data_IF_076559270513
#
_entry.id   IF_076559270513
#
_cell.length_a   1.000
_cell.length_b   1.000
_cell.length_c   1.000
_cell.angle_alpha   90.00
_cell.angle_beta   90.00
_cell.angle_gamma   90.00
#
_symmetry.space_group_name_H-M   'P 1'
#
loop_
_entity.id
_entity.type
_entity.pdbx_description
1 polymer ?
#
# COMPACT_ATOMS: atom_id res chain seq x y z
N UNK A 1 -6.73 -9.08 -26.55
CA UNK A 1 -6.94 -8.13 -25.38
C UNK A 1 -7.50 -9.00 -24.58
N UNK A 2 -6.45 -9.36 -23.32
CA UNK A 2 -6.61 -10.89 -22.17
C UNK A 2 -7.76 -9.63 -21.66
N UNK A 3 -9.08 -10.69 -20.73
CA UNK A 3 -10.04 -10.31 -20.66
C UNK A 3 -10.26 -11.69 -19.55
N UNK A 4 -9.33 -10.58 -18.21
CA UNK A 4 -9.48 -11.71 -16.44
C UNK A 4 -11.03 -11.48 -15.90
N UNK A 5 -10.95 -12.56 -15.19
CA UNK A 5 -12.40 -12.39 -14.61
C UNK A 5 -11.87 -12.01 -13.35
N UNK A 6 -12.26 -10.94 -13.14
CA UNK A 6 -11.98 -10.12 -11.30
C UNK A 6 -13.08 -10.48 -10.98
N UNK A 7 -13.85 -10.90 -10.81
CA UNK A 7 -14.84 -11.66 -9.81
C UNK A 7 -14.67 -12.83 -9.35
N UNK A 8 -13.65 -13.46 -10.29
CA UNK A 8 -13.07 -14.98 -9.36
C UNK A 8 -11.85 -14.29 -8.14
N UNK A 9 -11.07 -13.15 -8.96
CA UNK A 9 -10.17 -12.59 -7.64
C UNK A 9 -10.88 -12.26 -6.61
N UNK A 10 -11.50 -11.72 -6.72
CA UNK A 10 -12.58 -11.19 -5.58
C UNK A 10 -13.27 -12.08 -4.71
N UNK A 11 -13.97 -12.84 -5.35
CA UNK A 11 -14.33 -14.31 -4.45
C UNK A 11 -13.17 -14.83 -4.02
N UNK A 12 -11.91 -15.29 -4.58
CA UNK A 12 -10.85 -15.70 -4.19
C UNK A 12 -10.47 -15.18 -2.85
N UNK A 13 -9.94 -13.63 -3.05
CA UNK A 13 -9.88 -12.58 -2.07
C UNK A 13 -10.65 -13.01 -0.54
N UNK A 14 -11.70 -13.03 -0.54
CA UNK A 14 -12.41 -13.32 0.52
C UNK A 14 -12.60 -14.50 1.06
N UNK A 15 -12.52 -15.70 0.25
CA UNK A 15 -12.23 -17.19 0.86
C UNK A 15 -11.42 -17.25 1.54
N UNK A 16 -9.96 -16.27 1.42
CA UNK A 16 -8.46 -16.08 1.69
C UNK A 16 -8.76 -15.78 3.64
N UNK A 17 -9.97 -14.66 3.26
CA UNK A 17 -9.74 -13.72 4.28
C UNK A 17 -10.51 -14.74 5.25
N UNK A 18 -11.49 -15.31 5.04
CA UNK A 18 -12.47 -16.12 5.80
C UNK A 18 -11.58 -17.66 6.27
N UNK A 19 -10.91 -17.41 5.73
CA UNK A 19 -9.30 -18.95 6.19
C UNK A 19 -10.29 -19.86 5.42
N UNK A 20 -11.06 -20.12 4.63
CA UNK A 20 -11.44 -21.52 3.96
C UNK A 20 -10.51 -22.06 2.60
N UNK A 21 -9.76 -20.98 2.52
CA UNK A 21 -8.17 -21.46 1.78
C UNK A 21 -6.93 -21.03 2.27
N UNK A 22 -5.95 -21.72 2.45
CA UNK A 22 -4.73 -21.33 2.94
C UNK A 22 -3.69 -20.19 1.80
N UNK A 23 -2.65 -19.70 2.80
CA UNK A 23 -1.61 -18.87 1.38
C UNK A 23 -1.45 -19.67 0.47
N UNK A 24 -0.84 -21.35 1.24
CA UNK A 24 0.15 -21.91 0.30
C UNK A 24 -0.76 -22.64 -0.29
N UNK A 25 -1.96 -22.72 -0.70
CA UNK A 25 -2.94 -23.27 -1.64
C UNK A 25 -3.34 -22.06 -2.76
N UNK A 26 -3.05 -20.86 -2.55
CA UNK A 26 -3.65 -20.17 -3.20
C UNK A 26 -3.01 -19.95 -4.65
N UNK A 27 -1.84 -19.97 -5.14
CA UNK A 27 -1.60 -20.46 -5.86
C UNK A 27 -1.90 -21.59 -7.25
N UNK A 28 -2.57 -22.61 -6.30
CA UNK A 28 -3.39 -23.63 -6.88
C UNK A 28 -4.78 -23.22 -7.32
N UNK A 29 -5.42 -22.08 -6.97
CA UNK A 29 -6.58 -21.61 -7.24
C UNK A 29 -6.44 -20.43 -8.20
N UNK A 30 -5.01 -19.82 -8.16
CA UNK A 30 -4.81 -18.47 -9.26
C UNK A 30 -4.39 -19.19 -10.58
N UNK A 31 -4.18 -20.81 -10.56
CA UNK A 31 -3.18 -20.98 -11.76
C UNK A 31 -4.35 -20.86 -12.90
N UNK A 32 -5.58 -21.07 -12.83
CA UNK A 32 -6.72 -21.57 -13.48
C UNK A 32 -7.52 -20.52 -14.57
N UNK A 33 -7.07 -18.72 -13.86
CA UNK A 33 -6.64 -17.92 -13.81
C UNK A 33 -6.42 -17.19 -14.89
N UNK A 34 -4.83 -18.01 -15.03
CA UNK A 34 -3.65 -16.96 -15.57
C UNK A 34 -3.78 -17.20 -16.97
N UNK A 35 -3.68 -15.96 -18.19
CA UNK A 35 -3.54 -15.77 -19.40
C UNK A 35 -1.93 -15.30 -19.39
N UNK A 36 -0.92 -15.38 -18.31
CA UNK A 36 0.38 -15.34 -18.28
C UNK A 36 0.96 -15.66 -16.98
N UNK A 37 1.80 -14.32 -16.70
CA UNK A 37 2.10 -14.79 -15.28
C UNK A 37 1.33 -14.26 -14.04
N UNK A 38 1.75 -14.57 -12.69
CA UNK A 38 0.85 -14.25 -11.81
C UNK A 38 1.02 -12.85 -11.45
N UNK A 39 1.98 -12.13 -11.40
CA UNK A 39 2.64 -10.53 -11.85
C UNK A 39 1.95 -10.14 -12.99
N UNK A 40 1.36 -10.05 -13.79
CA UNK A 40 0.45 -9.62 -15.01
C UNK A 40 -0.85 -9.72 -14.62
N UNK A 41 -1.54 -10.84 -14.09
CA UNK A 41 -2.83 -11.04 -13.51
C UNK A 41 -3.12 -9.88 -12.51
N UNK A 42 -2.25 -9.53 -11.55
CA UNK A 42 -1.92 -8.86 -10.28
C UNK A 42 -2.04 -7.54 -10.40
N UNK A 43 -0.81 -7.11 -11.48
CA UNK A 43 -0.70 -5.71 -12.25
C UNK A 43 -1.91 -5.73 -13.00
N UNK A 44 -2.56 -6.13 -13.48
CA UNK A 44 -3.91 -6.02 -14.70
C UNK A 44 -5.43 -5.96 -13.61
N UNK A 45 -5.22 -6.34 -12.05
CA UNK A 45 -6.22 -6.58 -11.22
C UNK A 45 -6.01 -5.08 -10.75
N UNK A 46 -4.93 -4.71 -10.42
CA UNK A 46 -4.74 -3.31 -9.56
C UNK A 46 -5.26 -2.28 -10.20
N UNK A 47 -4.73 -2.17 -11.57
CA UNK A 47 -4.80 -1.52 -12.51
C UNK A 47 -6.21 -1.29 -12.96
N UNK A 48 -6.77 -2.38 -13.03
CA UNK A 48 -8.69 -2.25 -13.52
C UNK A 48 -9.04 -1.63 -11.99
N UNK A 49 -8.84 -1.84 -10.55
CA UNK A 49 -9.24 -1.08 -8.92
C UNK A 49 -8.92 0.41 -9.14
N UNK A 50 -8.16 0.86 -9.52
CA UNK A 50 -7.54 1.87 -9.53
C UNK A 50 -8.31 2.64 -10.83
N UNK A 51 -8.52 2.07 -12.06
CA UNK A 51 -9.25 2.63 -13.43
C UNK A 51 -10.69 3.66 -12.76
N UNK A 52 -11.23 2.27 -12.19
CA UNK A 52 -12.62 2.24 -11.40
C UNK A 52 -13.14 2.91 -10.11
N UNK A 53 -11.57 2.99 -9.42
CA UNK A 53 -11.55 3.84 -7.84
C UNK A 53 -12.37 3.00 -6.81
N UNK A 54 -12.50 1.36 -7.60
CA UNK A 54 -12.40 0.72 -6.12
C UNK A 54 -12.07 0.30 -5.11
N UNK A 55 -12.00 0.67 -3.72
CA UNK A 55 -11.15 1.15 -2.78
C UNK A 55 -10.96 -0.85 -2.51
N UNK A 56 -12.26 -1.36 -2.28
CA UNK A 56 -12.30 -3.05 -2.06
C UNK A 56 -11.69 -3.63 -2.64
N UNK A 57 -11.23 -3.34 -3.99
CA UNK A 57 -10.81 -3.78 -4.77
C UNK A 57 -8.84 -3.60 -4.96
N UNK A 58 -8.97 -2.66 -4.17
CA UNK A 58 -7.59 -2.64 -3.76
C UNK A 58 -6.85 -3.07 -2.87
N UNK A 59 -7.64 -3.30 -1.54
CA UNK A 59 -7.24 -4.27 -0.67
C UNK A 59 -7.20 -5.54 -0.77
N UNK A 60 -8.41 -5.92 -1.56
CA UNK A 60 -7.98 -7.24 -2.20
C UNK A 60 -6.62 -7.77 -3.37
N UNK A 61 -6.14 -6.68 -3.85
CA UNK A 61 -4.92 -7.38 -4.80
C UNK A 61 -4.04 -6.85 -4.04
N UNK A 62 -4.09 -6.07 -2.94
CA UNK A 62 -2.90 -6.26 -1.54
C UNK A 62 -2.89 -7.41 -0.76
N UNK A 63 -3.74 -8.07 -0.64
CA UNK A 63 -4.14 -9.13 0.31
C UNK A 63 -3.43 -10.23 -0.68
N UNK A 64 -3.60 -10.95 -2.03
CA UNK A 64 -3.88 -11.60 -2.87
C UNK A 64 -2.00 -11.43 -3.00
N UNK A 65 -1.43 -10.16 -3.33
CA UNK A 65 0.16 -9.88 -3.74
C UNK A 65 0.63 -10.03 -2.62
N UNK A 66 0.66 -9.82 -1.24
CA UNK A 66 1.18 -10.04 0.09
C UNK A 66 1.44 -11.68 0.15
N UNK A 67 0.17 -12.16 0.42
CA UNK A 67 -0.45 -14.01 0.34
C UNK A 67 0.52 -14.52 -0.78
N UNK A 68 1.20 -14.12 -1.92
CA UNK A 68 1.73 -14.88 -3.33
C UNK A 68 3.40 -14.18 -3.27
N UNK A 69 3.43 -13.30 -2.30
CA UNK A 69 5.03 -12.96 -1.99
C UNK A 69 5.32 -11.90 -3.06
N UNK A 70 4.45 -11.14 -3.67
CA UNK A 70 5.00 -10.52 -4.82
C UNK A 70 4.54 -8.79 -5.18
N UNK A 71 4.61 -8.29 -3.69
CA UNK A 71 4.41 -6.87 -3.55
C UNK A 71 5.70 -5.75 -3.99
N UNK A 72 6.87 -6.70 -3.73
CA UNK A 72 7.73 -5.96 -4.27
C UNK A 72 7.96 -5.61 -5.82
N UNK A 73 6.85 -6.23 -6.60
CA UNK A 73 6.78 -6.05 -8.52
C UNK A 73 6.08 -4.77 -8.53
N UNK A 74 5.03 -4.81 -7.33
CA UNK A 74 3.82 -3.73 -7.53
C UNK A 74 4.32 -2.88 -7.18
N UNK A 75 5.58 -2.12 -6.57
CA UNK A 75 5.79 -0.77 -5.60
C UNK A 75 5.82 0.07 -6.35
N UNK A 76 5.86 0.29 -7.26
CA UNK A 76 5.78 1.56 -8.53
C UNK A 76 4.54 1.81 -8.69
N UNK A 77 3.30 0.83 -8.58
CA UNK A 77 1.77 1.22 -8.47
C UNK A 77 1.31 1.56 -6.95
N UNK A 78 2.12 1.00 -6.22
CA UNK A 78 1.73 1.22 -4.49
C UNK A 78 2.46 2.62 -4.14
N UNK A 79 3.11 3.06 -5.01
CA UNK A 79 3.71 4.70 -4.43
C UNK A 79 3.00 5.68 -5.34
N UNK A 80 2.32 4.87 -6.46
CA UNK A 80 1.38 6.05 -7.31
C UNK A 80 -0.07 6.28 -6.82
N UNK A 81 -0.24 5.18 -6.08
CA UNK A 81 -1.92 5.11 -5.38
C UNK A 81 -1.59 5.85 -4.12
N UNK A 82 0.07 5.69 -2.97
CA UNK A 82 -0.55 6.24 -1.86
C UNK A 82 -0.31 7.74 -2.31
N UNK A 83 -0.33 8.53 -3.40
CA UNK A 83 -0.72 9.52 -3.45
C UNK A 83 -2.33 10.16 -3.78
N UNK A 84 -3.15 9.06 -4.01
CA UNK A 84 -4.51 9.18 -4.32
C UNK A 84 -5.02 9.03 -3.19
N UNK A 85 -5.97 10.31 -3.08
CA UNK A 85 -7.36 10.09 -2.01
C UNK A 85 -8.76 9.81 -1.69
N UNK A 86 -9.09 8.51 -2.84
CA UNK A 86 -10.60 7.92 -2.78
C UNK A 86 -10.23 7.03 -2.25
N UNK A 87 -9.13 6.14 -1.55
CA UNK A 87 -9.14 4.54 -0.89
C UNK A 87 -8.69 5.05 0.51
N UNK A 88 -9.05 3.85 1.28
CA UNK A 88 -8.54 3.81 2.27
C UNK A 88 -7.25 2.85 3.31
N UNK A 89 -6.50 2.57 2.30
CA UNK A 89 -5.49 1.25 2.17
C UNK A 89 -3.85 2.61 2.65
N UNK A 90 -3.65 3.59 2.60
CA UNK A 90 -2.44 4.42 2.96
C UNK A 90 -1.66 4.04 3.79
N UNK A 91 -1.92 3.75 5.47
CA UNK A 91 -0.97 2.92 6.05
C UNK A 91 -0.67 1.59 5.55
N UNK A 92 -1.33 1.13 5.05
CA UNK A 92 -0.63 -0.32 4.67
C UNK A 92 0.03 -0.04 3.59
N UNK A 93 0.15 0.37 2.45
CA UNK A 93 0.83 0.98 1.20
C UNK A 93 2.00 1.47 1.94
N UNK A 94 1.93 2.64 3.41
CA UNK A 94 3.30 2.68 3.60
C UNK A 94 4.10 1.70 4.21
N UNK A 95 3.40 0.70 4.71
CA UNK A 95 4.31 -0.74 5.18
C UNK A 95 4.90 -1.64 4.26
N UNK A 96 4.30 -1.35 2.82
CA UNK A 96 4.82 -2.12 2.16
C UNK A 96 5.95 -1.66 1.68
N UNK A 97 5.84 -0.09 1.19
CA UNK A 97 6.74 0.46 0.99
C UNK A 97 8.12 0.49 1.90
N UNK A 98 8.04 0.80 3.12
CA UNK A 98 8.60 0.48 4.25
C UNK A 98 9.74 -1.08 4.21
N UNK A 99 8.73 -1.74 3.83
CA UNK A 99 9.03 -3.53 3.55
C UNK A 99 9.81 -4.06 2.47
N UNK A 100 9.90 -3.04 1.42
CA UNK A 100 10.58 -3.55 0.16
C UNK A 100 10.84 -2.32 -0.82
N UNK A 101 10.73 -0.74 -0.27
CA UNK A 101 11.37 0.18 -0.90
C UNK A 101 12.58 0.89 -0.57
N UNK A 102 13.01 1.33 -0.81
CA UNK A 102 14.49 1.82 -0.62
C UNK A 102 14.78 3.42 -0.53
N UNK A 103 15.71 4.17 -1.18
CA UNK A 103 15.95 5.57 -0.29
C UNK A 103 15.21 6.29 -1.66
N UNK A 104 15.08 5.81 -2.50
CA UNK A 104 14.14 6.47 -3.82
C UNK A 104 12.88 6.67 -3.67
N UNK A 105 12.07 6.06 -2.71
CA UNK A 105 11.11 6.14 -2.25
C UNK A 105 10.51 7.17 -1.42
N UNK A 106 11.51 7.50 -0.66
CA UNK A 106 11.38 8.84 0.46
C UNK A 106 10.71 9.96 0.13
N UNK A 107 10.71 10.51 -1.30
CA UNK A 107 10.51 11.59 -2.08
C UNK A 107 8.61 11.15 -2.18
N UNK A 108 8.29 10.18 -2.61
CA UNK A 108 6.88 9.81 -2.58
C UNK A 108 6.25 9.65 -0.83
N UNK A 109 7.00 9.02 0.15
CA UNK A 109 6.76 9.59 1.39
C UNK A 109 6.45 10.70 1.90
N UNK A 110 7.38 11.49 1.78
CA UNK A 110 7.10 12.90 2.08
C UNK A 110 6.33 13.81 1.31
N UNK A 111 6.03 13.47 0.33
CA UNK A 111 4.82 14.22 -0.71
C UNK A 111 3.62 13.58 0.39
N UNK A 112 3.20 12.38 0.82
CA UNK A 112 2.26 12.11 1.54
C UNK A 112 1.74 12.67 2.67
N UNK A 113 2.77 13.45 3.46
CA UNK A 113 2.65 14.56 4.53
C UNK A 113 1.73 15.74 3.86
N UNK A 114 1.11 16.07 3.07
CA UNK A 114 0.11 16.88 2.88
C UNK A 114 -1.05 16.51 1.81
N UNK A 115 -1.24 15.22 1.98
CA UNK A 115 -2.50 14.37 1.95
C UNK A 115 -3.82 14.94 2.95
N UNK A 116 -4.70 15.37 2.37
CA UNK A 116 -5.89 15.46 3.39
C UNK A 116 -6.68 14.46 3.24
N UNK A 117 -6.79 13.18 4.14
CA UNK A 117 -7.63 12.18 4.65
C UNK A 117 -9.00 12.14 5.31
N UNK A 118 -9.76 12.19 4.99
CA UNK A 118 -11.45 12.90 5.87
C UNK A 118 -11.24 11.77 7.04
N UNK A 119 -11.10 10.39 6.54
CA UNK A 119 -11.01 9.29 7.55
C UNK A 119 -10.08 9.03 8.52
N UNK A 120 -8.94 9.95 8.66
CA UNK A 120 -8.09 10.11 9.42
C UNK A 120 -8.06 11.20 10.30
N UNK A 121 -9.02 11.86 9.78
CA UNK A 121 -9.16 13.49 10.69
C UNK A 121 -9.15 13.35 12.25
N UNK A 122 -9.68 11.92 12.42
CA UNK A 122 -10.45 11.69 14.03
C UNK A 122 -9.26 11.57 14.93
N UNK A 123 -8.21 11.59 14.22
CA UNK A 123 -6.50 11.54 14.48
C UNK A 123 -5.71 12.65 14.96
N UNK A 124 -6.24 13.61 14.02
CA UNK A 124 -5.17 14.19 13.20
C UNK A 124 -4.18 13.55 12.24
N UNK A 125 -4.26 12.46 11.23
CA UNK A 125 -3.45 12.16 10.97
C UNK A 125 -2.04 11.33 11.53
N UNK A 126 -2.63 10.76 12.92
CA UNK A 126 -1.40 10.45 13.72
C UNK A 126 -1.00 9.39 13.41
N UNK A 127 -1.69 8.19 13.13
CA UNK A 127 -0.88 6.91 12.91
C UNK A 127 -0.56 6.95 11.30
N UNK A 128 -1.16 7.84 10.91
CA UNK A 128 -0.28 8.01 9.14
C UNK A 128 0.81 8.53 8.95
N UNK A 129 0.67 9.63 9.99
CA UNK A 129 2.31 10.30 9.88
C UNK A 129 3.37 10.08 10.69
N UNK A 130 3.01 9.22 11.86
CA UNK A 130 4.15 7.98 12.40
C UNK A 130 4.25 7.37 11.56
N UNK A 131 3.72 6.53 10.81
CA UNK A 131 4.23 5.38 10.15
C UNK A 131 4.93 5.49 8.57
N UNK A 132 4.66 7.25 7.78
CA UNK A 132 5.83 8.12 7.15
C UNK A 132 6.76 8.22 7.85
N UNK A 133 6.98 8.79 9.15
CA UNK A 133 8.21 9.59 9.86
C UNK A 133 9.11 7.76 9.66
N UNK A 134 8.41 6.69 10.16
CA UNK A 134 9.16 5.71 10.57
C UNK A 134 9.93 5.05 9.24
N UNK A 135 8.81 4.91 8.52
CA UNK A 135 9.39 4.44 7.05
C UNK A 135 10.59 5.29 6.46
N UNK A 136 10.39 6.50 6.59
CA UNK A 136 11.60 7.84 6.03
C UNK A 136 13.39 7.21 6.92
N UNK A 137 12.84 6.91 8.52
CA UNK A 137 13.91 6.75 9.04
C UNK A 137 14.43 5.28 8.92
N UNK A 138 13.42 4.28 8.26
CA UNK A 138 14.40 3.12 8.05
C UNK A 138 14.96 3.11 7.00
N UNK A 139 14.53 4.05 5.33
CA UNK A 139 14.82 4.16 4.31
C UNK A 139 15.70 4.95 3.82
N UNK A 140 16.09 5.77 4.86
CA UNK A 140 17.15 7.43 4.99
C UNK A 140 17.53 7.83 5.64
N UNK A 141 17.75 7.05 7.06
CA UNK A 141 18.38 7.41 7.94
C UNK A 141 19.40 9.19 7.81
N UNK A 142 20.14 9.01 7.49
CA UNK A 142 20.88 10.14 7.01
C UNK A 142 19.93 11.21 6.52
N UNK A 143 18.80 11.25 6.06
CA UNK A 143 18.01 12.49 5.37
C UNK A 143 17.07 12.75 6.60
N UNK A 144 16.70 11.76 7.39
CA UNK A 144 15.44 12.34 8.30
C UNK A 144 15.47 13.41 9.42
N UNK A 145 15.94 14.12 9.74
CA UNK A 145 16.33 15.04 10.82
C UNK A 145 16.13 15.71 9.50
N UNK A 146 16.16 16.48 8.36
CA UNK A 146 16.05 16.98 7.87
C UNK A 146 14.56 16.99 7.23
N UNK A 147 14.12 15.56 7.03
CA UNK A 147 12.63 15.87 6.18
C UNK A 147 12.02 16.40 7.50
N UNK A 148 11.87 15.36 9.13
CA UNK A 148 10.96 16.00 9.94
C UNK A 148 10.91 17.32 10.11
N UNK A 149 11.94 17.87 9.95
CA UNK A 149 12.23 19.46 9.86
C UNK A 149 11.04 20.14 8.84
N UNK A 150 11.21 19.59 7.84
CA UNK A 150 10.84 20.08 6.49
C UNK A 150 8.88 19.74 7.01
N UNK A 151 8.75 18.70 7.39
CA UNK A 151 7.21 18.24 7.61
C UNK A 151 6.90 19.01 8.75
N UNK A 152 7.38 19.29 10.13
CA UNK A 152 7.06 19.78 11.23
C UNK A 152 5.94 20.31 11.55
N UNK A 153 5.89 21.48 10.06
CA UNK A 153 4.00 22.09 10.43
C UNK A 153 2.90 21.23 10.23
N UNK A 154 3.30 19.95 9.61
CA UNK A 154 2.15 19.32 9.07
C UNK A 154 1.64 18.37 10.23
N UNK A 155 2.53 18.29 11.06
CA UNK A 155 2.56 16.95 12.14
C UNK A 155 1.66 17.90 13.91
N UNK A 156 0.80 16.86 14.01
CA UNK A 156 0.34 17.19 15.37
C UNK A 156 1.23 17.33 16.52
N UNK A 157 1.00 17.77 17.27
CA UNK A 157 1.48 18.25 18.88
C UNK A 157 2.59 17.51 19.49
N UNK A 158 1.50 15.81 19.65
CA UNK A 158 2.23 14.89 19.60
C UNK A 158 3.34 14.30 19.45
N UNK A 159 3.13 13.80 17.77
CA UNK A 159 4.25 13.61 17.09
C UNK A 159 5.33 15.06 16.89
N UNK A 160 5.12 15.99 16.99
CA UNK A 160 6.50 17.27 16.97
C UNK A 160 7.04 16.64 18.42
N UNK A 161 6.59 16.06 19.40
CA UNK A 161 7.66 15.30 20.47
C UNK A 161 8.02 14.28 20.92
N UNK A 162 7.37 13.45 20.01
CA UNK A 162 7.95 11.93 19.77
C UNK A 162 9.32 11.79 19.46
N UNK A 163 10.10 11.23 20.06
CA UNK A 163 11.15 10.17 19.88
C UNK A 163 11.46 9.41 19.00
N UNK A 164 12.08 9.42 17.78
CA UNK A 164 12.55 8.36 17.10
C UNK A 164 13.56 7.92 16.93
N UNK A 165 13.77 6.52 17.70
CA UNK A 165 15.07 6.10 17.81
C UNK A 165 14.54 4.30 16.54
#
# INVERSE_FOLDING_TARGET
MIMYNFSELDALTDRLIEEEIGTYDLPYYIEPLLEGSIIDLLKAYLNDAITHKNASRIECAMILAGALGEDKKLLSQYENLLLETWHHSHEDLVDIIESYGNSSNVATLQKAFNLSLPYMEYNHHYSFHRKLLYAILKLAPEQFAQIRKAVQSKLCDTLKKESFK
#
